data_IF_235317967974
#
_entry.id   IF_235317967974
#
_cell.length_a   1.000
_cell.length_b   1.000
_cell.length_c   1.000
_cell.angle_alpha   90.00
_cell.angle_beta   90.00
_cell.angle_gamma   90.00
#
_symmetry.space_group_name_H-M   'P 1'
#
loop_
_entity.id
_entity.type
_entity.pdbx_description
1 polymer ?
#
# COMPACT_ATOMS: atom_id res chain seq x y z
N UNK A 1 -7.69 -3.98 10.94
CA UNK A 1 -7.00 -3.45 12.00
C UNK A 1 -5.62 -3.31 11.26
N UNK A 2 -5.43 -2.04 11.62
CA UNK A 2 -4.00 -1.21 10.85
C UNK A 2 -2.63 -1.09 11.82
N UNK A 3 -2.02 -1.43 11.41
CA UNK A 3 -0.62 -1.82 12.35
C UNK A 3 0.33 -1.22 11.36
N UNK A 4 1.05 -0.05 12.20
CA UNK A 4 1.87 0.74 11.51
C UNK A 4 3.16 0.42 12.36
N UNK A 5 4.36 -0.04 11.86
CA UNK A 5 5.90 -0.17 12.18
C UNK A 5 6.73 1.10 11.17
N UNK A 6 7.64 1.23 11.86
CA UNK A 6 8.51 2.49 11.02
C UNK A 6 8.06 2.31 9.68
N UNK A 7 8.54 1.53 9.17
CA UNK A 7 8.50 0.99 7.44
C UNK A 7 7.52 0.98 6.97
N UNK A 8 6.55 -0.17 7.77
CA UNK A 8 5.66 -0.74 6.96
C UNK A 8 4.59 -0.73 7.94
N UNK A 9 3.50 -0.83 7.04
CA UNK A 9 1.92 -0.61 7.28
C UNK A 9 1.51 -1.76 6.92
N UNK A 10 0.77 -2.41 7.87
CA UNK A 10 0.46 -3.93 7.94
C UNK A 10 -1.54 -3.84 7.54
N UNK A 11 -2.03 -3.58 6.69
CA UNK A 11 -3.75 -3.47 6.92
C UNK A 11 -3.90 -4.94 7.25
N UNK A 12 -4.60 -5.54 8.27
CA UNK A 12 -5.71 -6.60 8.66
C UNK A 12 -7.18 -6.94 8.22
N UNK A 13 -7.55 -7.87 7.96
CA UNK A 13 -9.03 -7.92 8.07
C UNK A 13 -9.53 -8.82 7.60
N UNK A 14 -10.75 -9.41 7.78
CA UNK A 14 -11.43 -10.70 7.42
C UNK A 14 -12.23 -10.89 5.75
N UNK A 15 -12.34 -9.60 5.71
CA UNK A 15 -12.84 -9.71 4.11
C UNK A 15 -11.78 -8.84 3.74
N UNK A 16 -11.37 -9.80 2.42
CA UNK A 16 -10.28 -9.17 1.60
C UNK A 16 -10.65 -8.13 0.62
N UNK A 17 -11.80 -7.53 0.31
CA UNK A 17 -12.20 -6.56 -0.87
C UNK A 17 -11.90 -5.28 -0.09
N UNK A 18 -12.48 -5.10 1.49
CA UNK A 18 -12.23 -3.91 2.35
C UNK A 18 -10.33 -3.95 2.58
N UNK A 19 -9.84 -4.91 2.68
CA UNK A 19 -8.60 -4.75 2.69
C UNK A 19 -7.23 -4.26 1.83
N UNK A 20 -7.83 -5.00 0.90
CA UNK A 20 -7.43 -4.56 -0.52
C UNK A 20 -7.43 -3.39 -1.29
N UNK A 21 -9.20 -2.45 -0.82
CA UNK A 21 -9.53 -1.74 -1.17
C UNK A 21 -8.74 -0.22 -0.35
N UNK A 22 -8.51 -0.32 1.17
CA UNK A 22 -7.59 0.59 2.36
C UNK A 22 -6.34 0.19 1.61
N UNK A 23 -5.53 -0.60 1.47
CA UNK A 23 -4.27 -0.72 0.66
C UNK A 23 -3.83 0.12 -0.47
N UNK A 24 -4.86 -0.18 -1.38
CA UNK A 24 -5.28 0.84 -2.78
C UNK A 24 -5.37 2.25 -2.35
N UNK A 25 -6.02 2.48 -1.47
CA UNK A 25 -6.69 4.14 -1.08
C UNK A 25 -5.20 4.48 -0.90
N UNK A 26 -4.45 4.00 0.27
CA UNK A 26 -3.58 4.34 1.06
C UNK A 26 -2.12 4.62 -0.24
N UNK A 27 -1.63 3.82 -1.13
CA UNK A 27 -1.18 4.04 -2.23
C UNK A 27 -1.50 4.82 -3.14
N UNK A 28 -2.47 5.07 -3.90
CA UNK A 28 -3.36 6.07 -4.70
C UNK A 28 -3.07 7.71 -3.95
N UNK A 29 -3.25 7.48 -2.45
CA UNK A 29 -3.01 9.13 -1.83
C UNK A 29 -1.66 9.94 -1.85
N UNK A 30 -0.65 8.41 -1.61
CA UNK A 30 0.92 8.95 -1.43
C UNK A 30 1.64 9.27 -3.12
N UNK A 31 0.71 8.70 -4.27
CA UNK A 31 1.62 8.73 -5.41
C UNK A 31 2.10 9.90 -6.27
N UNK A 32 3.15 10.18 -6.56
CA UNK A 32 3.30 11.33 -7.31
C UNK A 32 2.84 11.49 -8.11
N UNK A 33 2.67 12.54 -8.89
CA UNK A 33 2.01 13.05 -10.35
C UNK A 33 2.50 13.73 -11.12
N UNK A 34 3.11 15.23 -10.66
CA UNK A 34 3.85 15.81 -10.67
C UNK A 34 5.61 15.75 -11.48
N UNK A 35 6.20 14.97 -11.11
CA UNK A 35 7.82 14.23 -11.29
C UNK A 35 8.22 13.67 -11.58
N UNK A 36 9.14 13.77 -11.99
CA UNK A 36 10.12 12.50 -12.71
C UNK A 36 9.87 10.92 -11.61
N UNK A 37 9.10 10.05 -11.28
CA UNK A 37 9.28 9.36 -10.82
C UNK A 37 10.52 7.86 -10.49
N UNK A 38 11.72 8.53 -12.09
CA UNK A 38 12.91 7.33 -11.67
C UNK A 38 13.72 8.29 -10.47
N UNK A 39 13.79 9.52 -10.15
CA UNK A 39 14.15 10.63 -9.00
C UNK A 39 13.54 10.67 -8.08
N UNK A 40 12.64 10.69 -8.08
CA UNK A 40 11.05 10.82 -6.72
C UNK A 40 10.40 9.48 -6.80
N UNK A 41 10.79 8.46 -5.92
CA UNK A 41 10.53 7.52 -5.35
C UNK A 41 9.63 7.26 -4.28
N UNK A 42 9.02 8.52 -3.41
CA UNK A 42 8.66 8.65 -2.17
C UNK A 42 7.22 8.23 -2.42
N UNK A 43 6.84 7.38 -1.61
CA UNK A 43 5.65 6.51 -1.55
C UNK A 43 5.18 5.63 -0.60
N UNK A 44 4.09 4.96 -0.65
CA UNK A 44 3.75 3.69 0.56
C UNK A 44 3.38 2.88 -0.83
N UNK A 45 4.18 1.66 -0.88
CA UNK A 45 4.05 0.76 -2.08
C UNK A 45 3.49 -0.47 -1.61
N UNK A 46 2.49 -1.28 -2.11
CA UNK A 46 2.20 -2.68 -1.74
C UNK A 46 3.13 -3.78 -2.07
N UNK A 47 4.36 -4.54 -1.12
CA UNK A 47 5.19 -5.29 -1.24
C UNK A 47 4.59 -6.23 -1.15
N UNK A 48 3.68 -6.59 -0.27
CA UNK A 48 3.15 -8.30 -0.35
C UNK A 48 1.57 -7.77 -0.02
N UNK A 49 0.88 -9.48 -1.11
CA UNK A 49 -0.59 -9.85 -0.92
C UNK A 49 -0.58 -11.11 -0.90
N UNK A 50 -0.63 -11.11 0.69
CA UNK A 50 -1.83 -12.52 0.72
C UNK A 50 -3.32 -12.84 -0.10
N UNK A 51 -2.63 -13.56 -1.43
CA UNK A 51 -3.83 -13.97 -2.12
C UNK A 51 -3.38 -14.10 -3.47
N UNK A 52 -2.53 -13.64 -3.99
CA UNK A 52 -1.79 -14.19 -4.84
C UNK A 52 -0.32 -14.73 -4.63
N UNK A 53 -0.66 -16.05 -4.51
CA UNK A 53 0.43 -17.28 -4.50
C UNK A 53 0.80 -17.21 -5.73
N UNK A 54 2.16 -16.75 -6.76
CA UNK A 54 2.75 -17.21 -7.29
C UNK A 54 3.48 -19.01 -7.73
#
# INVERSE_FOLDING_TARGET
DVQISEEDVIVRGTRLQDVSQTAANIEQVTKIKNKDLRVFLDGIYIYDKKGEMA
#
